data_IF_474037933358
#
_entry.id   IF_474037933358
#
_cell.length_a   1.000
_cell.length_b   1.000
_cell.length_c   1.000
_cell.angle_alpha   90.00
_cell.angle_beta   90.00
_cell.angle_gamma   90.00
#
_symmetry.space_group_name_H-M   'P 1'
#
loop_
_entity.id
_entity.type
_entity.pdbx_description
1 polymer ?
#
# COMPACT_ATOMS: atom_id res chain seq x y z
N UNK A 1 -9.93 20.55 4.90
CA UNK A 1 -10.58 20.50 5.87
C UNK A 1 -11.09 21.52 6.30
N UNK A 2 -12.56 21.90 7.10
CA UNK A 2 -12.87 22.59 8.18
C UNK A 2 -12.53 22.77 9.17
N UNK A 3 -11.83 23.13 9.83
CA UNK A 3 -11.43 22.48 11.28
C UNK A 3 -12.36 23.06 12.30
N UNK A 4 -13.84 23.81 11.46
CA UNK A 4 -14.51 24.37 12.89
C UNK A 4 -15.54 23.32 12.81
N UNK A 5 -15.97 22.70 11.88
CA UNK A 5 -17.15 21.92 11.54
C UNK A 5 -17.04 20.62 10.89
N UNK A 6 -15.98 19.86 10.70
CA UNK A 6 -15.87 18.72 9.99
C UNK A 6 -16.91 18.09 9.29
N UNK A 7 -17.48 18.04 8.51
CA UNK A 7 -18.62 16.80 8.23
C UNK A 7 -18.24 15.43 7.96
N UNK A 8 -18.79 14.05 8.12
CA UNK A 8 -18.82 13.10 7.99
C UNK A 8 -19.59 12.73 6.59
N UNK A 9 -18.31 12.29 5.72
CA UNK A 9 -18.87 12.37 4.30
C UNK A 9 -19.42 10.75 4.09
N UNK A 10 -18.66 9.88 4.71
CA UNK A 10 -18.94 8.25 4.41
C UNK A 10 -18.14 7.52 5.77
N UNK A 11 -18.51 6.36 5.72
CA UNK A 11 -17.95 5.09 6.74
C UNK A 11 -17.58 4.02 6.08
N UNK A 12 -16.50 3.40 6.22
CA UNK A 12 -16.05 2.38 5.89
C UNK A 12 -15.66 1.72 7.21
N UNK A 13 -16.51 0.23 7.19
CA UNK A 13 -16.01 -0.96 9.06
C UNK A 13 -14.81 -1.66 8.75
N UNK A 14 -14.56 -1.94 7.86
CA UNK A 14 -13.29 -2.65 7.68
C UNK A 14 -11.90 -1.95 7.95
N UNK A 15 -11.43 -2.30 8.80
CA UNK A 15 -10.14 -1.06 8.40
C UNK A 15 -8.76 -2.00 8.93
N UNK A 16 -7.19 -1.35 8.61
CA UNK A 16 -6.09 -1.66 9.08
C UNK A 16 -5.87 -1.40 10.41
N UNK A 17 -5.43 -2.06 11.21
CA UNK A 17 -5.04 -1.72 12.23
C UNK A 17 -3.84 -0.75 12.38
N UNK A 18 -2.53 -0.92 11.55
CA UNK A 18 -0.96 -0.31 11.27
C UNK A 18 -1.01 0.36 10.63
N UNK A 19 -1.01 -0.32 9.16
CA UNK A 19 -1.15 0.27 7.57
C UNK A 19 -2.01 1.04 7.56
N UNK A 20 -1.34 2.61 6.99
CA UNK A 20 -1.73 4.36 7.00
C UNK A 20 -2.56 4.09 5.82
N UNK A 21 -4.08 4.05 5.77
CA UNK A 21 -4.67 4.01 4.26
C UNK A 21 -3.73 5.49 3.20
N UNK A 22 -3.69 4.63 1.30
CA UNK A 22 -3.22 5.79 0.41
C UNK A 22 -4.14 5.77 -0.02
N UNK A 23 -4.18 7.14 -0.57
CA UNK A 23 -5.58 7.72 -1.90
C UNK A 23 -4.51 8.18 -2.35
N UNK A 24 -4.66 7.72 -4.12
CA UNK A 24 -4.19 7.85 -5.59
C UNK A 24 -5.47 8.32 -6.22
N UNK A 25 -5.47 9.42 -6.68
CA UNK A 25 -6.75 10.43 -7.59
C UNK A 25 -7.45 10.13 -6.66
N UNK A 26 -8.75 9.86 -7.24
CA UNK A 26 -10.26 9.10 -6.50
C UNK A 26 -10.67 8.01 -5.74
N UNK A 27 -9.26 7.25 -5.53
CA UNK A 27 -9.00 5.61 -4.28
C UNK A 27 -8.92 5.96 -3.37
N UNK A 28 -9.31 5.16 -2.46
CA UNK A 28 -8.42 5.24 -1.25
C UNK A 28 -7.89 3.38 -1.07
N UNK A 29 -7.01 3.27 -0.78
CA UNK A 29 -6.38 1.94 -0.55
C UNK A 29 -6.28 2.00 0.97
N UNK A 30 -7.40 0.59 1.77
CA UNK A 30 -6.41 -0.35 2.70
C UNK A 30 -5.92 -1.59 2.98
N UNK A 31 -5.29 -1.26 3.24
CA UNK A 31 -4.19 -3.06 3.36
C UNK A 31 -4.37 -3.42 4.59
N UNK A 32 -4.96 -4.39 5.10
CA UNK A 32 -5.23 -5.31 6.07
C UNK A 32 -3.70 -5.76 6.71
N UNK A 33 -3.36 -5.83 8.09
CA UNK A 33 -1.86 -5.84 8.20
C UNK A 33 -1.24 -7.23 8.31
N UNK A 34 -2.35 -7.99 8.71
CA UNK A 34 -2.24 -9.53 9.39
C UNK A 34 -2.48 -10.59 8.10
N UNK A 35 -3.15 -10.05 7.21
CA UNK A 35 -3.76 -10.86 6.17
C UNK A 35 -3.14 -10.81 4.86
N UNK A 36 -3.28 -9.03 4.47
CA UNK A 36 -3.02 -8.59 3.23
C UNK A 36 -4.20 -8.74 2.37
N UNK A 37 -5.35 -8.52 2.91
CA UNK A 37 -6.62 -8.06 2.31
C UNK A 37 -6.27 -6.41 1.53
N UNK A 38 -6.11 -6.57 0.42
CA UNK A 38 -6.09 -4.66 -0.43
C UNK A 38 -7.92 -4.74 -0.65
N UNK A 39 -7.68 -3.41 -0.04
CA UNK A 39 -9.48 -2.88 -0.76
C UNK A 39 -9.27 -1.78 -1.45
N UNK A 40 -9.71 -1.39 -2.14
CA UNK A 40 -9.74 -0.63 -2.89
C UNK A 40 -11.43 0.32 -3.09
N UNK A 41 -11.61 1.23 -2.49
CA UNK A 41 -12.23 2.31 -2.34
C UNK A 41 -12.62 3.63 -3.42
N UNK A 42 -14.08 3.94 -3.86
CA UNK A 42 -13.94 4.96 -4.08
C UNK A 42 -14.11 6.37 -3.03
N UNK A 43 -13.26 7.15 -3.56
CA UNK A 43 -12.93 8.42 -2.87
C UNK A 43 -14.00 9.37 -2.25
N UNK A 44 -15.15 9.26 -3.09
CA UNK A 44 -16.15 10.37 -2.84
C UNK A 44 -17.60 9.56 -2.15
N UNK A 45 -17.47 8.31 -2.29
CA UNK A 45 -19.05 7.97 -2.02
C UNK A 45 -18.84 6.86 -0.54
N UNK A 46 -17.02 6.27 -0.60
CA UNK A 46 -16.47 5.18 0.50
C UNK A 46 -17.24 3.67 -0.45
N UNK A 47 -17.71 4.03 -1.06
CA UNK A 47 -18.12 2.09 -2.19
C UNK A 47 -16.69 1.37 -2.33
N UNK A 48 -16.73 0.22 -1.95
CA UNK A 48 -16.19 -0.58 -2.63
C UNK A 48 -15.76 -0.89 -3.87
N UNK A 49 -14.75 -0.93 -4.35
CA UNK A 49 -14.36 -1.29 -6.03
C UNK A 49 -14.14 -2.70 -6.11
N UNK A 50 -13.18 -3.00 -5.09
CA UNK A 50 -12.67 -4.63 -4.95
C UNK A 50 -12.38 -4.59 -3.91
N UNK A 51 -11.80 -5.73 -3.22
CA UNK A 51 -11.17 -6.41 -2.11
C UNK A 51 -10.11 -7.54 -2.59
N UNK A 52 -9.10 -7.82 -2.55
CA UNK A 52 -8.48 -8.86 -2.97
C UNK A 52 -7.37 -8.88 -2.00
N UNK A 53 -7.27 -10.52 -1.76
CA UNK A 53 -6.47 -10.82 -0.82
C UNK A 53 -4.66 -11.09 -1.99
N UNK A 54 -3.27 -9.99 -1.40
CA UNK A 54 -2.08 -10.06 -1.84
C UNK A 54 -1.54 -11.89 -1.74
N UNK A 55 -1.02 -11.87 -3.08
CA UNK A 55 -0.49 -13.10 -3.08
C UNK A 55 1.08 -13.12 -1.93
N UNK A 56 1.55 -14.02 -1.64
CA UNK A 56 2.59 -14.12 -0.73
C UNK A 56 1.88 -14.03 0.77
N UNK A 57 1.38 -14.94 1.20
CA UNK A 57 0.97 -14.72 2.64
C UNK A 57 1.48 -14.25 3.79
N UNK A 58 1.44 -13.03 4.44
CA UNK A 58 2.79 -12.56 5.05
C UNK A 58 1.85 -10.98 6.10
N UNK A 59 2.53 -10.64 6.99
CA UNK A 59 2.09 -9.47 7.60
C UNK A 59 2.73 -8.45 7.20
N UNK A 60 1.88 -6.99 7.38
CA UNK A 60 2.69 -5.87 6.85
C UNK A 60 2.34 -5.20 8.02
N UNK A 61 3.43 -4.21 7.86
CA UNK A 61 3.78 -3.06 9.06
C UNK A 61 3.97 -1.69 8.16
N UNK A 62 4.97 -1.75 7.09
CA UNK A 62 5.06 -0.56 6.35
C UNK A 62 3.87 -0.64 5.77
N UNK A 63 3.92 1.27 5.44
CA UNK A 63 2.96 1.79 4.45
C UNK A 63 2.96 1.54 2.93
N UNK A 64 2.04 1.54 2.25
CA UNK A 64 1.56 1.21 0.91
C UNK A 64 2.38 2.98 0.26
N UNK A 65 3.16 2.48 -0.78
CA UNK A 65 4.06 4.04 -1.41
C UNK A 65 2.85 3.76 -3.01
N UNK A 66 2.69 4.91 -3.81
CA UNK A 66 2.48 5.19 -4.90
C UNK A 66 3.63 5.89 -5.64
N UNK A 67 3.47 5.25 -6.81
CA UNK A 67 4.39 6.44 -7.58
C UNK A 67 4.28 5.50 -9.37
N UNK A 68 4.17 6.58 -10.41
CA UNK A 68 3.70 5.83 -12.00
C UNK A 68 2.86 5.13 -11.79
N UNK A 69 1.52 5.45 -11.33
CA UNK A 69 0.63 4.81 -11.06
C UNK A 69 0.76 3.46 -10.80
N UNK A 70 1.15 2.80 -9.86
CA UNK A 70 1.83 1.61 -9.08
C UNK A 70 1.84 2.03 -7.39
N UNK A 71 1.49 0.91 -7.10
CA UNK A 71 1.26 1.24 -5.40
C UNK A 71 2.15 -0.09 -4.96
N UNK A 72 3.10 0.03 -4.34
CA UNK A 72 4.69 -0.59 -4.11
C UNK A 72 3.76 -1.31 -2.29
N UNK A 73 3.91 -2.40 -2.06
CA UNK A 73 3.56 -3.16 -0.68
C UNK A 73 4.92 -3.76 -0.31
N UNK A 74 5.30 -4.14 1.13
CA UNK A 74 6.62 -4.68 1.33
C UNK A 74 6.02 -5.30 2.58
N UNK A 75 5.96 -6.58 2.75
CA UNK A 75 5.75 -7.65 3.66
C UNK A 75 6.71 -7.91 4.61
N UNK A 76 6.23 -8.02 6.10
CA UNK A 76 7.40 -8.42 6.93
C UNK A 76 8.68 -9.06 6.30
N UNK A 77 8.35 -10.62 5.99
CA UNK A 77 9.28 -11.46 5.67
C UNK A 77 10.33 -10.56 4.04
N UNK A 78 9.82 -9.63 3.47
CA UNK A 78 10.96 -9.01 2.75
C UNK A 78 10.29 -9.01 1.43
N UNK A 79 8.68 -9.57 1.34
CA UNK A 79 8.20 -10.16 -0.25
C UNK A 79 7.47 -8.25 -0.76
N UNK A 80 8.46 -8.12 -1.91
CA UNK A 80 7.71 -6.88 -1.72
C UNK A 80 6.49 -7.31 -3.27
N UNK A 81 5.66 -6.56 -3.13
CA UNK A 81 4.72 -6.49 -4.55
C UNK A 81 4.46 -5.41 -5.55
N UNK A 82 4.39 -5.37 -6.22
CA UNK A 82 3.54 -4.39 -7.19
C UNK A 82 2.39 -4.62 -7.80
N UNK A 83 1.22 -3.40 -7.50
CA UNK A 83 -0.11 -3.33 -7.97
C UNK A 83 -0.34 -2.42 -8.57
N UNK A 84 -1.17 -2.30 -10.17
CA UNK A 84 -1.65 -1.33 -11.07
C UNK A 84 -2.42 -0.39 -9.49
N UNK A 85 -2.23 0.89 -9.53
CA UNK A 85 -3.46 1.92 -9.47
C UNK A 85 -4.49 2.20 -9.92
N UNK A 86 -5.89 1.44 -9.55
CA UNK A 86 -6.81 1.42 -10.69
C UNK A 86 -8.10 1.12 -9.84
N UNK A 87 -9.21 1.37 -10.88
CA UNK A 87 -10.29 0.58 -10.28
C UNK A 87 -10.52 -0.93 -10.39
N UNK A 88 -9.45 -1.76 -10.70
CA UNK A 88 -9.48 -2.91 -10.87
C UNK A 88 -8.13 -3.64 -10.23
N UNK A 89 -8.22 -4.97 -9.60
CA UNK A 89 -7.14 -5.00 -8.98
C UNK A 89 -6.04 -5.97 -10.33
N UNK A 90 -4.70 -5.60 -10.06
CA UNK A 90 -3.62 -6.24 -11.33
C UNK A 90 -2.24 -5.90 -10.89
N UNK A 91 -1.99 -7.18 -10.22
CA UNK A 91 -0.62 -7.56 -10.03
C UNK A 91 0.02 -7.37 -11.11
N UNK A 92 1.33 -6.48 -10.97
CA UNK A 92 2.63 -6.57 -11.63
C UNK A 92 3.54 -7.14 -11.69
N UNK A 93 4.22 -7.42 -10.36
CA UNK A 93 5.42 -7.71 -10.09
C UNK A 93 5.48 -8.30 -8.81
N UNK A 94 6.30 -9.19 -8.39
CA UNK A 94 6.61 -9.52 -6.55
C UNK A 94 8.15 -10.04 -6.59
N UNK A 95 8.69 -9.32 -5.78
CA UNK A 95 9.96 -9.90 -5.76
C UNK A 95 10.06 -9.89 -4.40
N UNK A 96 11.47 -10.80 -4.31
CA UNK A 96 11.67 -11.43 -2.79
C UNK A 96 13.26 -10.63 -2.73
N UNK A 97 13.15 -9.86 -0.99
CA UNK A 97 14.75 -9.14 -0.55
C UNK A 97 15.35 -10.20 0.29
N UNK A 98 14.65 -11.42 0.35
CA UNK A 98 15.09 -12.58 1.46
C UNK A 98 15.58 -11.95 2.51
N UNK A 99 14.74 -10.99 3.04
CA UNK A 99 15.44 -10.09 4.28
C UNK A 99 14.05 -9.79 4.87
N UNK A 100 13.91 -9.70 6.29
CA UNK A 100 12.91 -9.02 7.26
C UNK A 100 12.44 -7.32 7.00
N UNK A 101 11.68 -6.79 6.57
CA UNK A 101 11.48 -5.69 7.28
C UNK A 101 10.04 -5.04 7.57
N UNK A 102 10.13 -4.16 8.72
CA UNK A 102 8.86 -3.46 9.42
C UNK A 102 8.65 -1.74 8.25
N UNK A 103 9.50 -1.57 7.76
CA UNK A 103 9.81 0.52 7.48
C UNK A 103 8.56 -0.08 5.83
N UNK A 104 8.45 1.08 6.04
CA UNK A 104 7.59 1.95 4.55
C UNK A 104 8.83 2.17 3.73
N UNK A 105 8.78 1.40 2.68
CA UNK A 105 9.59 2.28 1.45
C UNK A 105 9.52 3.71 0.65
N UNK A 106 10.49 4.51 0.33
CA UNK A 106 10.42 5.66 -0.22
C UNK A 106 10.66 6.10 -1.83
N UNK A 107 10.03 6.81 -2.25
CA UNK A 107 10.45 6.92 -3.63
C UNK A 107 10.71 8.38 -3.91
N UNK A 108 11.92 8.62 -4.21
CA UNK A 108 12.21 9.71 -4.73
C UNK A 108 13.44 9.96 -5.79
N UNK A 109 13.24 10.71 -6.87
CA UNK A 109 13.83 11.14 -8.16
C UNK A 109 13.90 9.69 -8.90
N UNK A 110 13.01 9.21 -8.63
CA UNK A 110 13.03 7.61 -10.00
C UNK A 110 13.59 6.90 -9.35
N UNK A 111 14.00 7.30 -8.20
CA UNK A 111 14.55 5.65 -7.16
C UNK A 111 13.74 5.66 -5.74
N UNK A 112 13.68 3.57 -5.31
CA UNK A 112 12.94 3.67 -4.67
C UNK A 112 14.06 2.87 -3.17
N UNK A 113 13.50 3.31 -2.19
CA UNK A 113 14.31 3.06 -1.49
C UNK A 113 13.78 2.51 -0.45
N UNK A 114 15.03 1.08 0.25
CA UNK A 114 13.82 0.13 0.70
C UNK A 114 14.57 -0.33 1.67
N UNK A 115 14.22 0.13 3.20
CA UNK A 115 15.21 -0.47 4.57
C UNK A 115 14.72 -1.94 5.30
N UNK A 116 15.76 -2.95 4.99
CA UNK A 116 15.52 -4.25 6.00
C UNK A 116 15.87 -3.89 7.14
N UNK A 117 16.43 -5.14 8.21
CA UNK A 117 16.80 -5.07 9.10
C UNK A 117 18.76 -5.23 8.80
N UNK A 118 18.85 -5.56 8.07
CA UNK A 118 20.94 -5.17 7.62
C UNK A 118 21.30 -4.69 6.41
N UNK A 119 20.24 -3.92 5.74
CA UNK A 119 20.33 -3.06 4.69
C UNK A 119 19.55 -1.95 4.77
N UNK A 120 19.86 -0.67 3.55
CA UNK A 120 19.44 -0.03 2.94
C UNK A 120 19.47 -0.33 1.37
N UNK A 121 18.56 -0.89 0.74
CA UNK A 121 18.72 -0.92 -0.83
C UNK A 121 18.05 0.31 -1.36
N UNK A 122 18.99 0.65 -2.57
CA UNK A 122 18.26 1.55 -3.65
C UNK A 122 18.07 1.16 -4.98
N UNK A 123 17.05 1.26 -5.33
CA UNK A 123 16.50 0.66 -6.63
C UNK A 123 16.49 1.46 -7.65
N UNK A 124 16.67 1.54 -8.95
CA UNK A 124 15.98 2.76 -10.00
C UNK A 124 17.05 2.47 -11.00
N UNK A 125 17.27 3.10 -12.39
CA UNK A 125 17.79 2.78 -13.59
C UNK A 125 18.99 3.57 -13.37
N UNK A 126 19.60 2.70 -13.94
CA UNK A 126 21.74 3.56 -14.23
C UNK A 126 21.44 5.02 -14.60
#
# INVERSE_FOLDING_TARGET
IDEKNPAELWRHKETPDVVSPLRVGNIVYLLNSDNGGLTALDAKSGKQLYKQNLPAKQIYRGNMVHADGKILVIGREGVGLVVQAGPEFKLLATNDLKEKTYASPAVANGRLYVRTWDHLYCFGAP
#
